data_IF_749419894071
#
_entry.id   IF_749419894071
#
_cell.length_a   1.000
_cell.length_b   1.000
_cell.length_c   1.000
_cell.angle_alpha   90.00
_cell.angle_beta   90.00
_cell.angle_gamma   90.00
#
_symmetry.space_group_name_H-M   'P 1'
#
loop_
_entity.id
_entity.type
_entity.pdbx_description
1 polymer ?
#
# COMPACT_ATOMS: atom_id res chain seq x y z
N UNK A 1 15.79 4.95 10.65
CA UNK A 1 14.90 4.44 9.59
C UNK A 1 15.23 4.77 8.25
N UNK A 2 15.37 3.18 7.62
CA UNK A 2 15.82 3.45 6.49
C UNK A 2 14.92 3.76 5.54
N UNK A 3 15.27 4.62 4.16
CA UNK A 3 14.83 4.89 3.28
C UNK A 3 13.69 4.47 2.75
N UNK A 4 13.97 3.14 2.42
CA UNK A 4 13.27 2.29 2.42
C UNK A 4 11.87 1.73 3.15
N UNK A 5 11.57 1.95 4.27
CA UNK A 5 10.42 2.13 4.69
C UNK A 5 9.81 3.33 4.66
N UNK A 6 10.32 4.07 4.39
CA UNK A 6 9.90 5.62 4.87
C UNK A 6 9.14 5.40 2.87
N UNK A 7 9.76 4.72 2.14
CA UNK A 7 9.19 4.90 0.68
C UNK A 7 7.72 4.02 0.55
N UNK A 8 8.18 3.04 1.81
CA UNK A 8 6.96 1.66 1.29
C UNK A 8 5.76 2.41 2.17
N UNK A 9 6.04 3.57 3.29
CA UNK A 9 4.98 4.25 3.64
C UNK A 9 4.04 5.23 2.86
N UNK A 10 4.85 5.92 2.03
CA UNK A 10 4.18 6.65 1.26
C UNK A 10 3.49 6.28 -0.27
N UNK A 11 4.07 5.00 -0.26
CA UNK A 11 3.51 3.97 -1.67
C UNK A 11 2.21 3.96 -0.95
N UNK A 12 1.92 3.39 0.06
CA UNK A 12 0.59 2.98 1.04
C UNK A 12 -0.03 3.68 0.83
N UNK A 13 0.14 5.01 1.48
CA UNK A 13 -0.55 6.13 1.42
C UNK A 13 -1.07 6.26 0.25
N UNK A 14 -0.19 6.59 -0.88
CA UNK A 14 -0.62 7.13 -2.11
C UNK A 14 -1.93 5.78 -2.50
N UNK A 15 -1.56 4.26 -2.57
CA UNK A 15 -2.57 3.44 -2.94
C UNK A 15 -3.68 3.50 -2.46
N UNK A 16 -3.78 3.99 -0.98
CA UNK A 16 -4.65 4.02 -0.17
C UNK A 16 -6.05 4.96 -0.81
N UNK A 17 -5.03 6.03 -1.13
CA UNK A 17 -5.81 7.66 -1.93
C UNK A 17 -6.41 7.03 -3.02
N UNK A 18 -5.91 6.35 -3.40
CA UNK A 18 -6.11 5.58 -5.06
C UNK A 18 -7.18 4.66 -4.96
N UNK A 19 -7.76 3.94 -4.19
CA UNK A 19 -8.70 3.13 -3.63
C UNK A 19 -9.70 4.09 -3.18
N UNK A 20 -9.49 5.14 -2.21
CA UNK A 20 -10.92 5.79 -1.62
C UNK A 20 -11.30 6.63 -2.45
N UNK A 21 -10.36 7.09 -4.11
CA UNK A 21 -10.85 7.80 -4.98
C UNK A 21 -11.64 6.84 -5.70
N UNK A 22 -11.21 5.99 -6.36
CA UNK A 22 -11.89 5.17 -7.19
C UNK A 22 -13.14 4.47 -7.19
N UNK A 23 -13.10 4.44 -5.27
CA UNK A 23 -14.44 4.18 -4.34
C UNK A 23 -15.50 4.90 -5.08
N UNK A 24 -14.93 6.33 -5.01
CA UNK A 24 -15.99 6.98 -4.93
C UNK A 24 -16.23 7.73 -6.13
N UNK A 25 -15.63 7.31 -7.13
CA UNK A 25 -16.53 7.63 -8.28
C UNK A 25 -17.73 6.80 -8.80
N UNK A 26 -18.55 7.54 -9.51
CA UNK A 26 -19.81 6.66 -9.76
C UNK A 26 -19.77 5.42 -10.56
N UNK A 27 -18.67 5.01 -11.74
CA UNK A 27 -19.17 3.57 -11.71
C UNK A 27 -17.46 2.90 -11.43
N UNK A 28 -17.64 2.68 -10.67
CA UNK A 28 -15.70 2.29 -10.22
C UNK A 28 -15.48 1.18 -11.17
N UNK A 29 -14.26 0.69 -11.49
CA UNK A 29 -13.47 0.46 -12.48
C UNK A 29 -13.00 -1.10 -11.55
N UNK A 30 -13.82 -2.45 -11.26
CA UNK A 30 -13.27 -3.56 -10.65
C UNK A 30 -12.00 -3.55 -10.63
N UNK A 31 -11.71 -4.06 -11.92
CA UNK A 31 -10.02 -4.35 -12.30
C UNK A 31 -9.81 -3.91 -11.46
N UNK A 32 -9.51 -1.91 -11.70
CA UNK A 32 -8.46 -1.34 -11.28
C UNK A 32 -8.20 -1.36 -9.53
N UNK A 33 -9.82 -1.47 -9.23
CA UNK A 33 -9.37 -1.51 -7.41
C UNK A 33 -8.55 -2.73 -7.35
N UNK A 34 -9.08 -4.33 -7.67
CA UNK A 34 -8.66 -5.42 -7.80
C UNK A 34 -7.40 -5.18 -7.48
N UNK A 35 -6.25 -4.40 -8.36
CA UNK A 35 -4.96 -4.23 -8.63
C UNK A 35 -4.31 -3.04 -7.65
N UNK A 36 -5.23 -1.95 -7.02
CA UNK A 36 -5.09 -1.03 -6.35
C UNK A 36 -4.62 -2.26 -4.56
N UNK A 37 -5.89 -2.77 -4.89
CA UNK A 37 -5.72 -3.66 -3.18
C UNK A 37 -5.06 -4.39 -3.25
N UNK A 38 -4.21 -5.33 -4.42
CA UNK A 38 -3.07 -6.56 -4.54
C UNK A 38 -1.55 -5.68 -4.58
N UNK A 39 -1.76 -4.21 -4.60
CA UNK A 39 -0.19 -3.31 -4.84
C UNK A 39 -0.30 -3.43 -2.98
N UNK A 40 -1.69 -2.93 -2.52
CA UNK A 40 -1.77 -2.45 -0.89
C UNK A 40 -1.41 -3.33 -0.48
N UNK A 41 -1.75 -4.22 -0.19
CA UNK A 41 -1.26 -5.75 0.23
C UNK A 41 0.52 -6.33 0.07
N UNK A 42 0.95 -6.07 -1.04
CA UNK A 42 2.00 -6.11 -1.41
C UNK A 42 2.88 -5.42 -0.47
N UNK A 43 3.14 -4.05 -0.69
CA UNK A 43 3.57 -2.61 0.14
C UNK A 43 3.32 -3.34 1.72
N UNK A 44 2.23 -3.58 2.46
CA UNK A 44 1.55 -3.58 3.49
C UNK A 44 2.89 -4.92 4.47
N UNK A 45 2.73 -5.83 3.13
CA UNK A 45 3.46 -7.16 3.36
C UNK A 45 5.25 -6.65 3.34
N UNK A 46 5.23 -6.24 2.82
CA UNK A 46 7.06 -5.54 2.91
C UNK A 46 7.04 -4.39 3.97
N UNK A 47 6.24 -3.77 4.13
CA UNK A 47 6.98 -3.02 5.41
C UNK A 47 6.50 -3.81 6.59
N UNK A 48 5.53 -4.88 6.82
CA UNK A 48 5.62 -5.85 8.12
C UNK A 48 7.09 -6.47 8.01
N UNK A 49 7.36 -6.88 7.20
CA UNK A 49 8.86 -7.76 7.28
C UNK A 49 10.07 -6.74 7.78
N UNK A 50 10.11 -5.81 7.15
CA UNK A 50 11.07 -4.77 7.48
C UNK A 50 11.48 -4.69 8.96
N UNK A 51 9.38 -4.19 9.70
CA UNK A 51 9.62 -3.56 11.08
C UNK A 51 9.69 -4.85 11.53
N UNK A 52 9.89 -6.42 11.21
CA UNK A 52 9.76 -7.29 12.22
C UNK A 52 11.65 -7.80 12.32
N UNK A 53 12.13 -7.55 11.16
CA UNK A 53 13.71 -7.35 10.89
C UNK A 53 14.26 -6.42 11.60
N UNK A 54 13.69 -5.46 11.71
CA UNK A 54 13.93 -4.24 12.80
C UNK A 54 13.89 -4.79 14.16
N UNK A 55 12.54 -5.41 14.70
CA UNK A 55 12.62 -5.77 16.28
C UNK A 55 12.78 -6.92 16.50
N UNK A 56 13.56 -7.77 15.72
CA UNK A 56 13.94 -9.08 15.68
C UNK A 56 16.01 -8.78 15.86
N UNK A 57 16.13 -7.70 15.32
CA UNK A 57 17.36 -7.63 15.36
C UNK A 57 17.87 -6.77 16.84
#
# INVERSE_FOLDING_TARGET
MSSSAYRLTHIHRRLDDAITREMRRRLPDSLKLLRLKKLRLAVKDRLATLMRKTLAA
#
